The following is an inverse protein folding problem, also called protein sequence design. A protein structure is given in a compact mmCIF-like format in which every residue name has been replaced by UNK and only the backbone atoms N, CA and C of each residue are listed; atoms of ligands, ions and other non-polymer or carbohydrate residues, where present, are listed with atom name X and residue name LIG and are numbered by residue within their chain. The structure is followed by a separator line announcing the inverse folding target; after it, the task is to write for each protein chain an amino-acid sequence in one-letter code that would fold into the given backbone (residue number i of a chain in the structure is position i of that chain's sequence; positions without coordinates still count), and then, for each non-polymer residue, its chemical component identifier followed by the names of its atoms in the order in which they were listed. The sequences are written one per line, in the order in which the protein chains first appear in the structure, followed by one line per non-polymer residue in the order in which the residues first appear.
data_IF_558050618268
#
_entry.id   IF_558050618268
#
_cell.length_a   1.000
_cell.length_b   1.000
_cell.length_c   1.000
_cell.angle_alpha   90.00
_cell.angle_beta   90.00
_cell.angle_gamma   90.00
#
_symmetry.space_group_name_H-M   'P 1'
#
loop_
_entity.id
_entity.type
_entity.pdbx_description
1 polymer ?
#
# COMPACT_ATOMS: atom_id res chain seq x y z
N UNK A 1 8.35 -8.28 6.26
CA UNK A 1 7.92 -8.37 5.37
C UNK A 1 9.16 -8.24 4.38
N UNK A 2 9.25 -8.89 3.22
CA UNK A 2 10.17 -8.14 2.45
C UNK A 2 10.18 -7.14 1.70
N UNK A 3 11.07 -6.31 1.13
CA UNK A 3 11.05 -5.43 0.16
C UNK A 3 10.01 -5.26 -0.75
N UNK A 4 8.97 -4.94 -0.91
CA UNK A 4 8.06 -5.31 -2.25
C UNK A 4 6.56 -3.63 -2.54
N UNK A 5 6.68 -3.52 -3.68
CA UNK A 5 5.66 -3.10 -4.40
C UNK A 5 3.91 -3.62 -4.43
N UNK A 6 3.38 -2.36 -4.05
CA UNK A 6 2.09 -2.73 -4.08
C UNK A 6 1.40 -1.12 -4.46
N UNK A 7 0.06 -1.53 -5.64
CA UNK A 7 -0.82 -0.46 -5.54
C UNK A 7 -2.26 -0.59 -4.79
N UNK A 8 -2.81 0.73 -4.29
CA UNK A 8 -3.82 0.88 -3.87
C UNK A 8 -4.83 0.57 -4.68
N UNK A 9 -5.60 -0.67 -4.35
CA UNK A 9 -6.95 -0.72 -5.06
C UNK A 9 -7.96 -0.01 -4.37
N UNK A 10 -8.42 -0.28 -3.50
CA UNK A 10 -9.69 -0.03 -2.95
C UNK A 10 -9.36 1.12 -1.27
N UNK A 11 -9.98 2.17 -0.94
CA UNK A 11 -10.28 2.69 -0.07
C UNK A 11 -11.29 2.21 1.10
N UNK A 12 -11.85 1.91 2.27
CA UNK A 12 -12.88 1.43 2.77
C UNK A 12 -12.69 1.69 4.15
N UNK A 13 -13.42 3.02 4.36
CA UNK A 13 -13.34 3.95 5.42
C UNK A 13 -11.59 4.01 6.45
N UNK A 14 -11.04 3.45 7.24
CA UNK A 14 -9.70 4.03 7.51
C UNK A 14 -8.55 3.09 7.11
N UNK A 15 -9.11 1.99 6.04
CA UNK A 15 -8.17 0.57 5.96
C UNK A 15 -8.29 1.30 4.14
N UNK A 16 -6.89 1.04 3.83
CA UNK A 16 -6.77 0.60 2.01
C UNK A 16 -6.36 -0.69 1.87
N UNK A 17 -6.94 -0.77 0.64
CA UNK A 17 -6.57 -2.69 0.18
C UNK A 17 -5.44 -2.67 -0.57
N UNK A 18 -4.51 -3.05 -0.13
CA UNK A 18 -3.44 -3.23 -1.62
C UNK A 18 -2.91 -4.61 -1.53
N UNK A 19 -2.86 -4.37 -3.28
CA UNK A 19 -2.56 -5.46 -3.95
C UNK A 19 -0.93 -5.87 -4.72
N UNK A 20 -0.21 -6.44 -3.91
CA UNK A 20 1.40 -6.89 -4.25
C UNK A 20 1.28 -6.66 -5.87
N UNK A 21 2.19 -6.26 -6.19
CA UNK A 21 2.34 -6.15 -7.91
C UNK A 21 3.39 -7.52 -8.18
N UNK A 22 3.87 -8.39 -7.14
CA UNK A 22 4.89 -9.62 -7.68
C UNK A 22 3.50 -10.61 -7.67
N UNK A 23 2.85 -11.07 -7.09
CA UNK A 23 1.85 -11.94 -6.59
C UNK A 23 0.30 -11.47 -7.05
N UNK A 24 0.15 -10.26 -6.65
CA UNK A 24 -1.42 -10.10 -6.76
C UNK A 24 -2.25 -10.13 -5.44
N UNK A 25 -1.36 -10.80 -4.13
CA UNK A 25 -2.24 -10.69 -2.94
C UNK A 25 -2.53 -9.83 -2.38
N UNK A 26 -4.17 -9.72 -1.67
CA UNK A 26 -4.20 -8.16 -1.46
C UNK A 26 -3.84 -7.90 -0.14
N UNK A 27 -3.81 -6.98 0.63
CA UNK A 27 -3.88 -6.68 1.71
C UNK A 27 -4.17 -5.52 2.81
N UNK A 28 -4.99 -5.75 3.97
CA UNK A 28 -5.72 -4.71 4.77
C UNK A 28 -4.83 -3.58 5.34
N UNK A 29 -4.49 -2.60 4.57
CA UNK A 29 -3.55 -2.04 5.94
C UNK A 29 -4.19 -0.34 6.22
N UNK A 30 -4.34 -0.28 7.66
CA UNK A 30 -4.63 1.62 8.40
C UNK A 30 -3.85 2.09 7.73
N UNK A 31 -4.87 3.30 6.79
CA UNK A 31 -4.72 4.35 6.54
C UNK A 31 -3.57 5.18 7.35
N UNK A 32 -4.06 5.23 8.40
CA UNK A 32 -2.74 6.12 9.69
C UNK A 32 -1.53 5.36 9.44
N UNK A 33 -1.42 4.61 8.71
CA UNK A 33 0.33 3.94 8.74
C UNK A 33 0.93 4.28 7.17
N UNK A 34 -0.21 4.58 6.80
CA UNK A 34 0.73 4.81 4.94
C UNK A 34 0.69 6.23 4.76
N UNK A 35 2.11 6.40 4.01
CA UNK A 35 1.81 8.09 3.84
C UNK A 35 0.95 9.35 3.33
N UNK A 36 1.43 10.15 4.10
CA UNK A 36 0.39 11.42 3.52
C UNK A 36 0.29 11.42 1.49
N UNK A 37 -0.85 11.22 1.23
CA UNK A 37 -1.21 11.04 -0.23
C UNK A 37 -1.80 9.70 -0.94
N UNK A 38 -1.56 9.06 0.40
CA UNK A 38 -1.63 7.52 -0.27
C UNK A 38 -3.59 7.83 -1.21
N UNK A 39 -3.62 7.25 -1.70
CA UNK A 39 -4.79 7.32 -2.36
C UNK A 39 -5.25 6.24 -3.52
N UNK A 40 -6.31 5.70 -3.62
CA UNK A 40 -6.51 4.75 -4.93
C UNK A 40 -5.58 5.23 -6.44
N UNK A 41 -5.02 4.09 -6.19
CA UNK A 41 -4.25 3.80 -8.07
C UNK A 41 -2.56 4.34 -7.63
N UNK A 42 -2.75 4.66 -6.46
CA UNK A 42 -0.98 5.22 -5.72
C UNK A 42 -0.35 4.07 -6.01
N UNK A 43 1.00 3.88 -5.95
CA UNK A 43 1.57 2.69 -6.07
C UNK A 43 2.22 3.12 -4.78
N UNK A 44 2.53 2.11 -3.32
CA UNK A 44 3.83 2.27 -2.50
C UNK A 44 4.93 1.08 -2.46
N UNK A 45 5.38 1.43 -2.06
CA UNK A 45 6.86 0.92 -1.97
C UNK A 45 6.89 0.55 -0.31
N UNK A 46 6.99 -0.91 0.21
CA UNK A 46 7.29 -1.26 1.42
C UNK A 46 8.88 -1.76 1.49
N UNK A 47 9.68 -0.88 2.49
CA UNK A 47 11.30 -1.21 2.92
C UNK A 47 11.39 -1.06 4.24
N UNK A 48 12.16 -1.65 4.85
CA UNK A 48 12.37 -1.18 6.41
C UNK A 48 10.91 -0.90 7.72
N UNK A 49 10.25 -2.01 6.87
CA UNK A 49 9.39 -1.75 8.05
C UNK A 49 8.09 -0.79 7.62
N UNK A 50 8.49 0.30 6.83
CA UNK A 50 8.07 1.32 6.55
C UNK A 50 7.29 1.44 5.16
N UNK A 51 5.95 2.41 4.33
CA UNK A 51 5.30 2.38 3.12
C UNK A 51 5.91 3.78 2.42
N UNK A 52 6.26 3.69 1.59
CA UNK A 52 6.64 4.78 0.97
C UNK A 52 5.56 5.22 -0.75
N UNK A 53 5.58 5.92 -0.82
CA UNK A 53 4.76 6.62 -2.24
C UNK A 53 5.95 6.27 -3.21
N UNK A 54 5.97 5.38 -4.21
CA UNK A 54 6.73 5.34 -5.55
C UNK A 54 5.50 5.90 -6.58
N UNK A 55 6.35 6.80 -7.65
CA UNK A 55 6.05 7.17 -8.97
C UNK A 55 5.51 5.75 -10.10
#
# INVERSE_FOLDING_TARGET
MEPQDYIVTDIRGEYAVLSSLSDGNEMFIALALLPSGTDVGRKLHYANLEYSLSD
#
